data_IF_122457312219
#
_entry.id   IF_122457312219
#
_cell.length_a   1.000
_cell.length_b   1.000
_cell.length_c   1.000
_cell.angle_alpha   90.00
_cell.angle_beta   90.00
_cell.angle_gamma   90.00
#
_symmetry.space_group_name_H-M   'P 1'
#
loop_
_entity.id
_entity.type
_entity.pdbx_description
1 polymer ?
#
# COMPACT_ATOMS: atom_id res chain seq x y z
N UNK A 1 3.27 -6.18 10.00
CA UNK A 1 2.64 -5.28 9.46
C UNK A 1 1.34 -5.01 10.14
N UNK A 2 0.48 -3.90 9.96
CA UNK A 2 -0.45 -3.17 10.17
C UNK A 2 -1.32 -3.28 9.14
N UNK A 3 -2.73 -3.88 9.54
CA UNK A 3 -3.99 -3.42 8.29
C UNK A 3 -4.55 -2.42 8.85
N UNK A 4 -5.17 -1.44 8.29
CA UNK A 4 -6.23 -0.45 8.32
C UNK A 4 -7.32 -0.65 7.09
N UNK A 5 -8.56 -0.39 7.75
CA UNK A 5 -9.34 -0.12 6.49
C UNK A 5 -10.27 1.25 6.45
N UNK A 6 -11.13 1.29 5.45
CA UNK A 6 -11.71 2.45 5.30
C UNK A 6 -13.29 1.78 6.16
N UNK A 7 -14.11 2.13 7.22
CA UNK A 7 -15.29 1.77 8.18
C UNK A 7 -16.19 0.99 6.49
N UNK A 8 -16.08 2.36 5.70
CA UNK A 8 -17.27 1.69 4.32
C UNK A 8 -16.72 0.09 3.70
N UNK A 9 -15.67 0.11 3.57
CA UNK A 9 -15.41 -0.96 3.18
C UNK A 9 -15.37 -1.94 4.09
N UNK A 10 -15.15 -1.64 5.33
CA UNK A 10 -15.20 -3.15 5.94
C UNK A 10 -17.05 -3.50 6.24
N UNK A 11 -17.87 -3.08 5.97
CA UNK A 11 -19.33 -3.52 6.09
C UNK A 11 -19.22 -4.25 4.29
N UNK A 12 -18.43 -3.91 3.84
CA UNK A 12 -18.70 -4.70 2.41
C UNK A 12 -17.99 -6.24 2.07
N UNK A 13 -17.09 -6.14 3.21
CA UNK A 13 -15.81 -7.66 2.89
C UNK A 13 -16.55 -8.71 4.72
N UNK A 14 -17.97 -7.86 4.90
CA UNK A 14 -18.28 -8.77 5.73
C UNK A 14 -18.47 -10.35 6.03
N UNK A 15 -17.94 -11.00 4.81
CA UNK A 15 -17.98 -12.28 4.17
C UNK A 15 -17.31 -13.40 5.13
N UNK A 16 -16.22 -12.80 5.92
CA UNK A 16 -15.54 -14.05 6.37
C UNK A 16 -13.86 -14.21 6.14
N UNK A 17 -14.01 -13.21 4.78
CA UNK A 17 -12.28 -13.35 3.81
C UNK A 17 -11.52 -13.16 4.63
N UNK A 18 -10.51 -14.09 5.42
CA UNK A 18 -9.17 -13.26 5.83
C UNK A 18 -8.10 -12.99 4.89
N UNK A 19 -8.11 -11.56 5.05
CA UNK A 19 -7.34 -10.98 3.61
C UNK A 19 -5.74 -10.73 3.81
N UNK A 20 -5.68 -11.51 4.86
CA UNK A 20 -4.07 -11.75 5.84
C UNK A 20 -3.52 -12.99 4.33
N UNK A 21 -4.34 -13.79 4.12
CA UNK A 21 -3.75 -15.23 3.69
C UNK A 21 -4.70 -15.31 2.33
N UNK A 22 -5.09 -13.66 1.49
CA UNK A 22 -5.58 -13.89 0.46
C UNK A 22 -3.50 -14.45 -0.93
N UNK A 23 -4.02 -15.34 -1.63
CA UNK A 23 -2.72 -15.43 -2.30
C UNK A 23 -2.71 -15.06 -3.29
N UNK A 24 -1.23 -14.39 -3.27
CA UNK A 24 -0.39 -13.55 -4.77
C UNK A 24 -1.44 -13.52 -6.27
N UNK A 25 -1.95 -12.48 -6.67
CA UNK A 25 -2.26 -12.40 -7.65
C UNK A 25 -1.22 -12.09 -8.66
N UNK A 26 -1.53 -13.25 -9.60
CA UNK A 26 -0.32 -12.95 -10.56
C UNK A 26 -0.66 -12.21 -11.56
N UNK A 27 -0.21 -10.86 -11.54
CA UNK A 27 -0.19 -9.83 -12.60
C UNK A 27 0.39 -9.82 -13.75
N UNK A 28 -0.12 -9.49 -15.02
CA UNK A 28 0.52 -9.18 -15.89
C UNK A 28 2.05 -8.49 -15.75
N UNK A 29 2.73 -8.69 -16.87
CA UNK A 29 4.17 -7.31 -17.60
C UNK A 29 5.17 -8.07 -15.93
N UNK A 30 4.94 -8.80 -15.33
CA UNK A 30 5.80 -9.40 -14.17
C UNK A 30 6.05 -8.30 -13.31
N UNK A 31 4.96 -7.17 -12.91
CA UNK A 31 5.15 -6.48 -12.36
C UNK A 31 4.71 -6.86 -10.41
N UNK A 32 4.50 -7.84 -10.48
CA UNK A 32 4.79 -8.65 -9.16
C UNK A 32 5.81 -8.62 -9.21
N UNK A 33 7.34 -9.43 -9.05
CA UNK A 33 8.34 -9.45 -8.99
C UNK A 33 9.08 -8.16 -9.43
N UNK A 34 8.92 -6.77 -9.98
CA UNK A 34 9.34 -6.16 -10.21
C UNK A 34 10.33 -5.10 -9.10
N UNK A 35 11.57 -4.84 -9.70
CA UNK A 35 12.76 -4.25 -8.90
C UNK A 35 12.06 -2.89 -8.11
N UNK A 36 12.52 -3.09 -7.05
CA UNK A 36 12.05 -1.65 -5.95
C UNK A 36 14.13 -0.84 -6.03
N UNK A 37 13.82 0.45 -7.07
CA UNK A 37 14.97 0.88 -6.95
C UNK A 37 15.09 2.27 -5.91
N UNK A 38 16.11 2.50 -6.19
CA UNK A 38 16.62 3.87 -4.93
C UNK A 38 16.71 4.80 -5.58
N UNK A 39 16.74 6.57 -5.81
CA UNK A 39 16.54 7.55 -6.85
C UNK A 39 16.53 8.16 -5.82
N UNK A 40 17.09 9.51 -4.99
CA UNK A 40 17.60 10.80 -4.71
C UNK A 40 16.79 10.19 -2.83
N UNK A 41 17.05 9.17 -2.43
CA UNK A 41 16.34 8.63 -1.29
C UNK A 41 14.63 8.47 -1.09
N UNK A 42 14.24 8.20 -2.81
CA UNK A 42 13.12 7.92 -3.02
C UNK A 42 13.02 6.12 -3.37
N UNK A 43 11.57 5.32 -3.22
CA UNK A 43 11.90 4.41 -3.71
C UNK A 43 11.17 4.33 -4.49
N UNK A 44 11.42 3.30 -5.92
CA UNK A 44 10.33 3.36 -7.07
C UNK A 44 10.41 1.80 -7.43
N UNK A 45 9.23 1.66 -8.28
CA UNK A 45 9.24 0.14 -8.79
C UNK A 45 9.97 0.41 -10.26
N UNK A 46 10.56 -0.15 -10.52
CA UNK A 46 12.00 0.18 -11.79
C UNK A 46 10.79 -0.08 -13.17
N UNK A 47 10.25 -0.89 -13.29
CA UNK A 47 9.40 -0.91 -14.63
C UNK A 47 8.21 0.56 -15.02
N UNK A 48 8.03 1.67 -13.48
CA UNK A 48 7.27 2.31 -14.04
C UNK A 48 7.87 3.63 -13.46
N UNK A 49 8.90 3.59 -13.22
CA UNK A 49 9.79 4.77 -12.67
C UNK A 49 10.38 5.47 -14.24
N UNK A 50 10.17 6.49 -14.44
CA UNK A 50 10.23 7.60 -15.47
C UNK A 50 11.09 8.55 -15.35
N UNK A 51 11.41 9.37 -14.23
CA UNK A 51 12.02 10.24 -13.39
C UNK A 51 13.77 10.77 -13.67
N UNK A 52 14.27 9.94 -14.26
CA UNK A 52 15.80 10.18 -15.02
C UNK A 52 16.39 10.17 -13.99
N UNK A 53 17.70 9.75 -13.84
CA UNK A 53 19.19 9.27 -13.52
C UNK A 53 19.33 10.43 -11.53
N UNK A 54 19.22 11.62 -12.18
CA UNK A 54 19.16 13.00 -10.64
C UNK A 54 18.00 13.42 -10.02
N UNK A 55 17.01 13.16 -10.51
CA UNK A 55 15.73 14.43 -9.68
C UNK A 55 15.79 14.76 -8.21
N UNK A 56 15.31 16.46 -8.06
CA UNK A 56 15.26 16.51 -6.85
C UNK A 56 13.85 17.03 -6.23
N UNK A 57 13.13 15.92 -5.60
CA UNK A 57 12.75 16.01 -5.04
C UNK A 57 12.23 16.69 -3.69
N UNK A 58 11.33 17.53 -3.78
CA UNK A 58 11.53 18.71 -2.57
C UNK A 58 10.64 18.17 -1.41
N UNK A 59 9.05 17.15 -1.78
CA UNK A 59 8.22 15.92 -1.67
C UNK A 59 8.17 14.84 -1.79
N UNK A 60 9.25 14.12 -0.83
CA UNK A 60 9.65 12.56 -1.29
C UNK A 60 8.97 11.90 -1.58
N UNK A 61 7.58 11.81 -0.57
CA UNK A 61 6.57 11.35 -0.10
C UNK A 61 5.41 11.41 -0.84
N UNK A 62 5.09 12.60 -1.84
CA UNK A 62 4.38 12.94 -2.84
C UNK A 62 4.83 12.28 -4.25
N UNK A 63 6.15 12.55 -4.40
CA UNK A 63 7.18 11.60 -5.52
C UNK A 63 6.58 10.12 -5.38
N UNK A 64 6.79 9.54 -4.29
CA UNK A 64 6.93 8.07 -4.63
C UNK A 64 5.13 7.34 -4.77
N UNK A 65 4.18 8.46 -3.92
CA UNK A 65 2.92 8.46 -4.28
C UNK A 65 2.33 8.61 -5.71
N UNK A 66 2.97 9.36 -6.29
CA UNK A 66 3.06 10.02 -8.08
C UNK A 66 3.57 8.41 -8.58
N UNK A 67 4.40 8.37 -8.64
CA UNK A 67 5.14 7.20 -9.43
C UNK A 67 5.40 5.73 -8.78
N UNK A 68 4.45 5.75 -8.19
CA UNK A 68 4.33 4.37 -7.68
C UNK A 68 3.03 4.05 -8.11
N UNK A 69 1.99 4.33 -8.52
CA UNK A 69 0.49 4.23 -9.01
C UNK A 69 1.08 3.45 -9.98
N UNK A 70 -0.01 2.18 -9.19
CA UNK A 70 -0.36 0.85 -10.29
C UNK A 70 -1.47 0.28 -10.33
N UNK A 71 -2.72 0.69 -11.22
CA UNK A 71 -3.83 0.17 -11.63
C UNK A 71 -3.98 -0.94 -12.18
N UNK A 72 -4.49 -1.56 -10.97
CA UNK A 72 -4.60 -3.27 -11.05
C UNK A 72 -5.72 -3.83 -12.12
N UNK A 73 -6.32 -2.93 -12.63
CA UNK A 73 -7.25 -3.51 -14.15
C UNK A 73 -6.01 -3.81 -15.40
N UNK A 74 -5.36 -2.39 -15.60
CA UNK A 74 -4.53 -2.61 -16.75
C UNK A 74 -3.39 -3.99 -16.67
N UNK A 75 -2.82 -4.69 -15.57
CA UNK A 75 -2.05 -5.90 -15.31
C UNK A 75 -3.24 -6.89 -14.74
N UNK A 76 -4.56 -7.50 -15.30
CA UNK A 76 -5.37 -8.37 -15.44
C UNK A 76 -5.93 -8.81 -16.63
N UNK A 77 -5.41 -10.15 -17.17
CA UNK A 77 -6.18 -10.76 -18.21
C UNK A 77 -7.47 -10.92 -18.29
N UNK A 78 -8.31 -10.27 -18.97
CA UNK A 78 -9.62 -10.23 -19.00
C UNK A 78 -10.73 -11.34 -18.54
N UNK A 79 -9.89 -12.50 -19.19
CA UNK A 79 -10.27 -14.06 -19.75
C UNK A 79 -10.17 -14.44 -17.47
N UNK A 80 -9.68 -13.99 -16.98
CA UNK A 80 -9.66 -14.34 -15.29
C UNK A 80 -10.60 -13.36 -14.63
N UNK A 81 -11.38 -12.18 -15.29
CA UNK A 81 -12.31 -11.39 -14.15
C UNK A 81 -13.21 -11.63 -13.33
N UNK A 82 -13.34 -12.02 -12.63
CA UNK A 82 -13.98 -12.10 -11.27
C UNK A 82 -13.70 -11.64 -10.19
N UNK A 83 -13.24 -11.20 -10.07
CA UNK A 83 -12.49 -10.39 -8.45
C UNK A 83 -11.01 -9.60 -8.71
N UNK A 84 -11.07 -8.48 -9.45
CA UNK A 84 -10.21 -7.35 -9.31
C UNK A 84 -9.94 -6.92 -7.91
N UNK A 85 -10.48 -6.57 -7.13
CA UNK A 85 -10.44 -6.52 -5.84
C UNK A 85 -9.27 -7.68 -4.77
N UNK A 86 -9.86 -8.96 -5.16
CA UNK A 86 -8.99 -10.06 -4.68
C UNK A 86 -7.75 -9.64 -5.41
N UNK A 87 -7.53 -9.74 -6.32
CA UNK A 87 -6.44 -9.55 -6.90
C UNK A 87 -5.32 -8.18 -6.22
N UNK A 88 -6.11 -7.10 -5.86
CA UNK A 88 -5.38 -5.67 -5.94
C UNK A 88 -4.75 -6.21 -4.35
N UNK A 89 -6.15 -6.62 -3.29
CA UNK A 89 -5.72 -7.08 -2.26
C UNK A 89 -4.16 -7.97 -2.10
N UNK A 90 -4.06 -9.04 -2.85
CA UNK A 90 -3.40 -9.87 -2.66
C UNK A 90 -1.96 -9.71 -3.38
N UNK A 91 -2.05 -8.69 -4.17
CA UNK A 91 -1.13 -7.35 -4.53
C UNK A 91 -0.56 -7.19 -3.67
N UNK A 92 -0.88 -6.01 -3.15
CA UNK A 92 -0.98 -5.57 -1.94
C UNK A 92 -0.21 -5.89 -0.78
N UNK A 93 -0.68 -6.85 -0.71
CA UNK A 93 0.21 -7.84 0.80
C UNK A 93 1.56 -8.68 0.04
N UNK A 94 1.74 -8.99 -0.97
CA UNK A 94 2.98 -8.83 -1.46
C UNK A 94 4.11 -7.93 -1.94
N UNK A 95 3.50 -7.19 -1.85
CA UNK A 95 4.09 -5.63 -2.29
C UNK A 95 4.48 -5.28 -0.89
N UNK A 96 3.53 -5.55 -0.05
CA UNK A 96 3.90 -5.00 1.56
C UNK A 96 5.29 -5.83 1.88
N UNK A 97 4.88 -7.25 1.77
CA UNK A 97 5.66 -8.23 2.56
C UNK A 97 7.61 -8.05 1.44
N UNK A 98 7.56 -7.68 0.06
CA UNK A 98 8.30 -7.83 -0.39
C UNK A 98 9.15 -6.37 0.36
N UNK A 99 8.68 -5.54 0.30
CA UNK A 99 9.25 -3.73 1.40
C UNK A 99 10.01 -4.51 2.55
N UNK A 100 9.02 -5.24 3.25
CA UNK A 100 9.60 -5.30 4.79
C UNK A 100 10.58 -6.21 4.69
N UNK A 101 11.05 -7.09 3.70
CA UNK A 101 12.05 -8.33 3.87
C UNK A 101 13.52 -7.57 3.10
N UNK A 102 12.41 -7.01 2.21
CA UNK A 102 14.20 -6.02 1.44
C UNK A 102 14.98 -5.13 1.87
N UNK A 103 13.55 -3.86 3.04
CA UNK A 103 14.37 -2.80 3.57
C UNK A 103 14.23 -2.69 4.43
N UNK A 104 14.86 -2.17 5.78
CA UNK A 104 14.65 -2.11 6.71
C UNK A 104 13.69 -0.40 7.16
N UNK A 105 13.70 0.65 6.20
CA UNK A 105 12.64 1.55 6.51
C UNK A 105 11.02 1.07 6.27
N UNK A 106 10.65 1.74 6.97
CA UNK A 106 8.46 1.79 6.93
C UNK A 106 8.21 2.78 5.89
N UNK A 107 7.40 1.46 5.02
CA UNK A 107 6.50 2.00 4.36
C UNK A 107 4.81 1.81 4.25
N UNK A 108 4.37 2.30 3.91
CA UNK A 108 2.85 2.13 3.87
C UNK A 108 2.25 1.78 1.97
N UNK A 109 1.63 0.72 2.17
CA UNK A 109 1.11 0.49 0.92
C UNK A 109 -0.30 1.04 0.66
N UNK A 110 -0.87 1.06 -0.07
CA UNK A 110 -2.55 1.79 -0.06
C UNK A 110 -3.17 1.09 -1.10
N UNK A 111 -3.94 0.36 -0.77
CA UNK A 111 -5.10 -0.05 -2.05
C UNK A 111 -6.06 1.01 -1.81
N UNK A 112 -6.40 1.83 -2.96
CA UNK A 112 -7.31 2.57 -3.09
C UNK A 112 -8.57 2.43 -4.46
N UNK A 113 -9.73 2.81 -4.36
CA UNK A 113 -10.35 2.91 -5.48
C UNK A 113 -11.41 4.12 -5.87
N UNK A 114 -10.94 4.22 -6.88
CA UNK A 114 -11.67 5.45 -7.76
C UNK A 114 -12.36 5.41 -9.03
N UNK A 115 -13.76 5.97 -9.27
CA UNK A 115 -14.18 5.74 -10.12
C UNK A 115 -14.31 4.63 -11.43
N UNK A 116 -14.35 3.61 -10.62
CA UNK A 116 -14.25 1.90 -11.16
C UNK A 116 -12.57 1.48 -11.21
N UNK A 117 -11.58 1.87 -10.98
CA UNK A 117 -10.33 1.43 -10.91
C UNK A 117 -10.01 1.09 -9.36
N UNK A 118 -9.35 0.16 -9.28
CA UNK A 118 -8.27 -0.63 -8.11
C UNK A 118 -6.70 -0.17 -8.37
N UNK A 119 -6.71 0.93 -7.48
CA UNK A 119 -5.37 1.29 -7.65
C UNK A 119 -4.12 1.31 -6.55
N UNK A 120 -3.23 0.39 -6.34
CA UNK A 120 -2.16 0.44 -5.76
C UNK A 120 -1.37 0.96 -5.84
N UNK A 121 -0.58 1.11 -4.37
CA UNK A 121 0.77 2.61 -4.62
C UNK A 121 1.34 2.54 -3.26
N UNK A 122 2.80 2.92 -3.43
CA UNK A 122 3.29 2.55 -1.90
C UNK A 122 4.31 3.65 -1.69
N UNK A 123 4.75 4.05 -0.71
CA UNK A 123 5.32 5.21 -0.08
C UNK A 123 5.96 4.96 1.29
N UNK A 124 7.43 5.34 1.45
CA UNK A 124 7.93 5.19 2.49
C UNK A 124 7.73 6.19 3.42
N UNK A 125 7.30 6.24 5.25
CA UNK A 125 6.95 6.76 6.40
C UNK A 125 8.02 7.56 6.93
N UNK A 126 7.72 8.73 6.57
CA UNK A 126 9.12 9.81 7.18
C UNK A 126 8.24 10.61 8.09
N UNK A 127 8.93 10.57 9.06
CA UNK A 127 8.70 11.34 10.09
C UNK A 127 7.77 12.74 10.18
N UNK A 128 8.12 13.50 8.85
CA UNK A 128 7.91 15.14 8.93
C UNK A 128 7.09 15.08 7.97
N UNK A 129 6.54 14.22 6.64
CA UNK A 129 5.89 13.80 5.90
C UNK A 129 4.91 13.09 5.62
N UNK A 130 3.26 13.83 5.91
CA UNK A 130 2.29 13.07 5.49
C UNK A 130 2.00 13.37 4.86
N UNK A 131 0.80 11.94 4.39
CA UNK A 131 0.47 12.05 2.70
C UNK A 131 -1.06 11.61 3.18
N UNK A 132 -1.53 10.35 3.72
CA UNK A 132 -2.44 9.83 4.52
C UNK A 132 -2.80 10.30 6.12
N UNK A 133 -3.27 10.38 6.28
CA UNK A 133 -4.04 11.24 7.88
C UNK A 133 -4.31 9.83 8.14
N UNK A 134 -4.01 9.49 10.03
CA UNK A 134 -4.40 8.20 10.12
C UNK A 134 -5.77 7.68 10.60
N UNK A 135 -6.57 8.76 10.58
CA UNK A 135 -8.01 8.45 9.64
C UNK A 135 -8.30 8.74 8.55
N UNK A 136 -8.06 7.12 7.98
CA UNK A 136 -8.89 6.37 6.84
C UNK A 136 -10.07 7.08 6.16
N UNK A 137 -11.11 7.43 7.55
CA UNK A 137 -12.53 8.26 7.32
C UNK A 137 -12.41 9.14 6.21
N UNK A 138 -11.58 10.01 6.36
CA UNK A 138 -11.25 11.28 5.72
C UNK A 138 -11.58 11.03 4.35
N UNK A 139 -10.54 9.95 4.06
CA UNK A 139 -10.63 9.74 2.78
C UNK A 139 -11.30 8.77 2.04
N UNK A 140 -12.95 8.85 2.33
CA UNK A 140 -13.81 8.39 2.28
C UNK A 140 -14.38 7.37 1.10
N UNK A 141 -14.06 7.85 -0.20
CA UNK A 141 -13.76 7.34 -1.62
C UNK A 141 -12.64 6.58 -1.89
N UNK A 142 -11.43 7.37 -1.56
CA UNK A 142 -10.19 7.31 -2.10
C UNK A 142 -9.15 5.85 -1.67
N UNK A 143 -9.11 5.67 -0.49
CA UNK A 143 -8.81 4.35 0.42
C UNK A 143 -9.48 3.26 0.71
N UNK A 144 -8.77 2.37 0.56
CA UNK A 144 -9.81 0.69 1.30
C UNK A 144 -9.05 0.34 2.00
N UNK A 145 -7.71 0.19 1.89
CA UNK A 145 -6.72 -0.87 2.71
C UNK A 145 -5.54 -0.07 2.70
N UNK A 146 -4.74 -0.01 4.30
CA UNK A 146 -3.43 0.65 3.74
C UNK A 146 -2.65 -0.43 4.63
N UNK A 147 -2.03 -1.06 4.29
CA UNK A 147 -0.70 -1.82 5.32
C UNK A 147 0.24 -1.20 5.74
N UNK A 148 1.13 -0.96 6.69
CA UNK A 148 2.18 -0.35 7.19
C UNK A 148 2.78 -1.42 7.59
N UNK A 149 4.64 -1.76 6.85
CA UNK A 149 5.40 -2.77 7.11
C UNK A 149 5.73 -2.32 8.37
N UNK A 150 5.63 -1.49 8.93
CA UNK A 150 6.25 -1.18 10.46
C UNK A 150 5.94 -2.31 11.58
N UNK A 151 7.37 -2.59 12.09
CA UNK A 151 7.14 -3.70 13.85
C UNK A 151 6.49 -2.88 14.67
N UNK A 152 4.92 -3.05 14.86
CA UNK A 152 4.36 -2.78 16.41
C UNK A 152 5.81 -3.55 17.35
N UNK A 153 6.59 -2.65 17.91
CA UNK A 153 6.86 -2.73 19.54
C UNK A 153 5.42 -3.03 19.93
N UNK A 154 5.32 -4.39 20.54
CA UNK A 154 4.37 -4.62 21.70
C UNK A 154 5.12 -3.89 23.13
N UNK A 155 4.88 -2.90 22.91
CA UNK A 155 5.16 -1.83 24.47
C UNK A 155 3.52 -0.70 24.09
N UNK A 156 2.91 -0.43 24.05
CA UNK A 156 1.66 0.27 24.77
C UNK A 156 0.99 -0.76 25.64
N UNK A 157 1.40 -0.94 26.40
CA UNK A 157 0.70 -1.23 27.88
C UNK A 157 1.67 -0.97 28.95
N UNK A 158 1.28 -0.18 30.06
CA UNK A 158 1.04 0.79 31.13
C UNK A 158 1.22 1.96 30.95
N UNK A 159 0.85 3.14 31.73
CA UNK A 159 0.22 3.19 32.26
C UNK A 159 -1.04 4.64 31.89
N UNK A 160 -1.83 4.71 32.90
CA UNK A 160 -2.27 4.99 34.13
C UNK A 160 -3.92 4.42 34.24
N UNK A 161 -4.12 4.22 35.65
CA UNK A 161 -4.96 3.43 36.27
C UNK A 161 -5.48 5.71 36.67
N UNK A 162 -6.84 5.17 36.23
CA UNK A 162 -7.92 6.22 37.05
C UNK A 162 -7.84 6.08 38.84
N UNK A 163 -7.89 6.69 39.39
CA UNK A 163 -8.31 6.58 40.87
C UNK A 163 -7.14 6.19 41.55
N UNK A 164 -6.61 7.43 42.48
CA UNK A 164 -6.46 7.73 43.66
C UNK A 164 -6.67 8.82 44.00
#
# INVERSE_FOLDING_TARGET
>A
MRYQFNNLFRDKISTGIDIRNIEPCELTDNITDDEIIIVSNCYFLSSIYTGGENPIFYDKTAAEVLHNKILINDYINEDVSHNYLMCAIGYSNSLAQKLKQSFKDNFKVVLSFDDEFYTVFFYKTRPLEIYLDEDLNKYKLEALLTIDTALKDQNEFSLTNPHQ
#
